data_IF_198919176483
#
_entry.id   IF_198919176483
#
_cell.length_a   1.000
_cell.length_b   1.000
_cell.length_c   1.000
_cell.angle_alpha   90.00
_cell.angle_beta   90.00
_cell.angle_gamma   90.00
#
_symmetry.space_group_name_H-M   'P 1'
#
loop_
_entity.id
_entity.type
_entity.pdbx_description
1 polymer ?
#
# COMPACT_ATOMS: atom_id res chain seq x y z
N UNK A 1 -13.22 1.29 25.45
CA UNK A 1 -13.30 0.08 24.22
C UNK A 1 -14.45 -0.25 22.91
N UNK A 2 -13.77 0.29 21.74
CA UNK A 2 -14.90 0.17 20.31
C UNK A 2 -14.52 -0.36 18.94
N UNK A 3 -15.30 -1.17 18.47
CA UNK A 3 -14.85 -1.39 17.30
C UNK A 3 -13.30 -2.63 17.75
N UNK A 4 -12.87 -2.64 18.69
CA UNK A 4 -11.89 -3.38 18.88
C UNK A 4 -10.60 -2.03 19.42
N UNK A 5 -10.54 -1.14 19.33
CA UNK A 5 -9.45 -0.25 19.55
C UNK A 5 -9.98 0.62 21.19
N UNK A 6 -8.59 0.77 21.90
CA UNK A 6 -8.57 1.74 23.05
C UNK A 6 -8.74 2.99 22.68
N UNK A 7 -9.56 3.48 22.39
CA UNK A 7 -9.92 4.94 22.50
C UNK A 7 -9.15 6.08 23.34
N UNK A 8 -9.21 5.64 24.49
CA UNK A 8 -8.54 6.09 25.21
C UNK A 8 -6.71 6.52 24.93
N UNK A 9 -6.31 5.48 24.79
CA UNK A 9 -4.89 5.13 24.07
C UNK A 9 -4.64 5.86 23.06
N UNK A 10 -5.58 5.73 22.21
CA UNK A 10 -5.59 6.94 20.70
C UNK A 10 -5.55 8.31 21.20
N UNK A 11 -6.34 8.70 22.06
CA UNK A 11 -6.51 10.06 22.57
C UNK A 11 -5.34 10.43 23.01
N UNK A 12 -4.16 9.71 24.23
CA UNK A 12 -3.12 9.93 24.50
C UNK A 12 -1.79 10.27 23.24
N UNK A 13 -2.27 9.24 22.48
CA UNK A 13 -1.37 9.31 21.41
C UNK A 13 -1.03 10.15 20.91
N UNK A 14 -2.83 10.84 20.38
CA UNK A 14 -3.19 12.14 19.54
C UNK A 14 -2.18 13.36 20.26
N UNK A 15 -2.50 13.52 22.13
CA UNK A 15 -1.79 14.65 22.91
C UNK A 15 -0.45 14.68 22.74
N UNK A 16 -0.10 13.14 22.72
CA UNK A 16 1.45 13.08 22.48
C UNK A 16 1.85 13.66 21.49
N UNK A 17 1.39 13.63 20.59
CA UNK A 17 2.01 14.14 18.92
C UNK A 17 1.99 15.44 18.45
N UNK A 18 0.54 16.18 19.45
CA UNK A 18 0.16 17.52 19.60
C UNK A 18 1.83 18.55 20.22
N UNK A 19 2.15 17.87 21.56
CA UNK A 19 2.82 18.07 22.25
C UNK A 19 4.73 17.87 21.66
N UNK A 20 4.62 16.68 20.94
CA UNK A 20 5.94 16.53 20.57
C UNK A 20 6.21 15.90 19.03
N UNK A 21 5.85 16.78 17.77
CA UNK A 21 5.32 16.46 16.42
C UNK A 21 6.30 15.72 15.88
N UNK A 22 7.26 15.70 16.09
CA UNK A 22 8.41 14.56 15.65
C UNK A 22 7.76 13.09 16.02
N UNK A 23 7.38 12.73 17.20
CA UNK A 23 7.02 11.34 17.45
C UNK A 23 5.57 10.74 16.46
N UNK A 24 5.37 12.09 15.84
CA UNK A 24 4.31 11.40 14.83
C UNK A 24 4.90 10.73 13.51
N UNK A 25 6.04 10.74 13.22
CA UNK A 25 6.69 10.93 11.93
C UNK A 25 6.84 9.29 12.19
N UNK A 26 5.95 8.21 11.17
CA UNK A 26 6.13 6.93 11.23
C UNK A 26 6.99 6.24 9.54
N UNK A 27 8.50 5.70 9.94
CA UNK A 27 8.99 5.51 8.35
C UNK A 27 8.91 3.95 8.31
N UNK A 28 8.33 3.93 7.21
CA UNK A 28 8.62 2.29 6.57
C UNK A 28 9.32 1.46 5.74
N UNK A 29 9.45 0.70 5.36
CA UNK A 29 10.92 -0.15 4.62
C UNK A 29 10.22 -1.02 4.16
N UNK A 30 10.64 -1.87 2.85
CA UNK A 30 10.72 -2.81 2.29
C UNK A 30 11.52 -3.58 1.50
N UNK A 31 11.91 -4.53 1.51
CA UNK A 31 13.38 -5.02 0.48
C UNK A 31 12.69 -6.70 -0.01
N UNK A 32 12.25 -6.54 -1.39
CA UNK A 32 12.44 -7.17 -2.10
C UNK A 32 13.35 -7.61 -3.17
N UNK A 33 13.60 -9.03 -3.49
CA UNK A 33 14.94 -9.98 -3.85
C UNK A 33 14.83 -10.92 -5.08
N UNK A 34 15.27 -11.11 -5.85
CA UNK A 34 15.10 -11.95 -7.06
C UNK A 34 16.07 -13.23 -7.20
N UNK A 35 16.00 -14.41 -6.92
CA UNK A 35 16.82 -15.13 -7.25
C UNK A 35 16.35 -16.24 -7.85
N UNK A 36 17.37 -16.53 -9.28
CA UNK A 36 17.03 -17.58 -10.42
C UNK A 36 16.03 -18.59 -9.74
N UNK A 37 15.30 -19.74 -10.19
CA UNK A 37 14.36 -20.72 -9.58
C UNK A 37 13.54 -20.36 -8.70
N UNK A 38 13.94 -19.49 -7.69
CA UNK A 38 12.35 -18.60 -6.48
C UNK A 38 11.69 -17.31 -6.42
N UNK A 39 12.15 -17.40 -7.40
CA UNK A 39 11.09 -15.48 -7.80
C UNK A 39 11.70 -14.38 -6.86
N UNK A 40 10.65 -13.87 -6.79
CA UNK A 40 10.53 -12.50 -5.66
C UNK A 40 10.62 -13.00 -4.46
N UNK A 41 11.38 -12.64 -3.82
CA UNK A 41 10.77 -13.01 -2.08
C UNK A 41 11.23 -11.79 -1.20
N UNK A 42 9.78 -11.09 -0.42
CA UNK A 42 10.18 -9.74 0.11
C UNK A 42 10.00 -10.15 1.01
N UNK A 43 10.28 -9.00 1.80
CA UNK A 43 9.81 -8.43 3.55
C UNK A 43 9.85 -7.38 3.59
N UNK A 44 9.39 -6.56 4.71
CA UNK A 44 9.18 -5.29 5.33
C UNK A 44 10.43 -5.55 6.31
N UNK A 45 10.97 -3.81 6.55
CA UNK A 45 11.88 -3.42 7.76
C UNK A 45 11.40 -3.02 8.42
N UNK A 46 12.28 -3.11 9.73
CA UNK A 46 11.52 -2.90 10.89
C UNK A 46 10.88 -1.33 10.80
N UNK A 47 9.74 -0.70 11.48
CA UNK A 47 9.32 0.30 11.09
C UNK A 47 9.46 1.39 12.62
N UNK A 48 9.53 2.19 12.14
CA UNK A 48 10.42 3.55 13.15
C UNK A 48 8.99 4.55 13.51
N UNK A 49 8.59 4.09 14.80
CA UNK A 49 7.25 5.19 14.49
C UNK A 49 8.10 6.46 15.47
N UNK A 50 8.03 7.44 15.46
CA UNK A 50 8.49 8.51 16.10
C UNK A 50 9.97 8.22 16.35
N UNK A 51 10.24 8.06 17.87
CA UNK A 51 11.56 7.36 18.29
C UNK A 51 11.28 5.62 18.41
N UNK A 52 9.97 5.22 18.45
CA UNK A 52 9.87 4.10 18.75
C UNK A 52 10.89 2.86 17.41
N UNK A 53 10.93 1.86 17.97
CA UNK A 53 11.08 0.93 16.63
C UNK A 53 10.24 -0.28 17.15
N UNK A 54 9.90 -0.69 15.95
CA UNK A 54 8.94 -1.89 16.21
C UNK A 54 9.84 -2.76 15.26
N UNK A 55 10.62 -3.74 15.60
CA UNK A 55 10.98 -4.83 15.03
C UNK A 55 10.78 -5.68 14.32
N UNK A 56 9.33 -5.45 13.92
CA UNK A 56 8.63 -6.88 13.11
C UNK A 56 9.17 -7.17 12.01
N UNK A 57 8.87 -8.25 11.44
CA UNK A 57 9.22 -9.05 10.05
C UNK A 57 8.56 -10.24 9.61
N UNK A 58 7.87 -9.69 8.32
CA UNK A 58 7.01 -10.60 7.54
C UNK A 58 7.88 -10.89 6.08
N UNK A 59 7.64 -11.98 5.91
CA UNK A 59 8.58 -12.39 4.59
C UNK A 59 7.17 -13.02 3.74
N UNK A 60 7.24 -13.16 2.39
CA UNK A 60 6.35 -13.07 1.75
C UNK A 60 6.73 -13.64 0.39
N UNK A 61 6.46 -14.72 -0.52
CA UNK A 61 6.85 -14.58 -1.79
C UNK A 61 6.12 -13.90 -2.78
N UNK A 62 6.44 -13.18 -3.84
CA UNK A 62 4.99 -12.16 -4.69
C UNK A 62 5.36 -13.00 -5.83
N UNK A 63 4.15 -13.35 -6.85
CA UNK A 63 4.48 -13.67 -8.06
C UNK A 63 4.77 -12.78 -8.91
N UNK A 64 5.10 -13.28 -10.11
CA UNK A 64 5.70 -12.19 -10.94
C UNK A 64 4.48 -11.49 -11.82
N UNK A 65 3.95 -10.37 -12.32
CA UNK A 65 3.13 -9.52 -12.94
C UNK A 65 2.83 -10.50 -14.14
N UNK A 66 3.83 -11.05 -14.63
CA UNK A 66 3.68 -11.98 -16.15
C UNK A 66 4.44 -12.90 -16.16
N UNK A 67 3.97 -14.43 -16.87
CA UNK A 67 4.18 -15.63 -16.61
C UNK A 67 3.05 -16.46 -16.11
N UNK A 68 4.08 -17.90 -16.28
CA UNK A 68 3.01 -18.90 -15.18
C UNK A 68 3.01 -19.02 -13.87
N UNK A 69 1.91 -18.66 -13.11
CA UNK A 69 1.70 -18.60 -11.74
C UNK A 69 2.29 -19.88 -11.25
N UNK A 70 2.97 -20.13 -10.68
CA UNK A 70 3.66 -21.50 -9.90
C UNK A 70 3.38 -21.63 -8.62
N UNK A 71 2.53 -20.53 -7.88
CA UNK A 71 2.71 -20.61 -6.14
C UNK A 71 1.64 -19.98 -5.89
N UNK A 72 1.37 -19.94 -4.89
CA UNK A 72 -0.50 -19.57 -4.43
C UNK A 72 0.51 -18.01 -3.84
N UNK A 73 1.16 -17.59 -4.56
CA UNK A 73 1.67 -16.06 -3.79
C UNK A 73 1.02 -14.80 -4.78
N UNK A 74 0.55 -13.88 -3.94
CA UNK A 74 0.19 -12.68 -4.39
C UNK A 74 0.77 -11.82 -5.37
N UNK A 75 0.26 -11.31 -6.77
CA UNK A 75 0.73 -10.63 -7.75
C UNK A 75 1.37 -9.28 -6.74
N UNK A 76 2.36 -8.58 -7.44
CA UNK A 76 2.37 -6.65 -6.27
C UNK A 76 1.43 -6.09 -7.24
N UNK A 77 0.68 -5.91 -7.76
CA UNK A 77 -0.52 -5.36 -8.33
C UNK A 77 -1.30 -5.57 -6.91
N UNK A 78 -1.62 -7.20 -6.67
CA UNK A 78 -2.92 -7.30 -5.22
C UNK A 78 -2.31 -6.72 -3.98
N UNK A 79 -0.68 -6.63 -3.95
CA UNK A 79 -0.20 -6.34 -2.48
C UNK A 79 -0.51 -4.75 -2.58
N UNK A 80 -0.93 -4.00 -3.83
CA UNK A 80 -1.01 -2.75 -3.71
C UNK A 80 -2.17 -2.73 -3.71
N UNK A 81 -3.12 -3.29 -4.10
CA UNK A 81 -5.08 -3.26 -3.64
C UNK A 81 -5.04 -3.34 -2.13
N UNK A 82 -4.89 -4.45 -2.09
CA UNK A 82 -4.55 -4.91 -0.95
C UNK A 82 -4.17 -3.32 0.16
N UNK A 83 -2.94 -2.74 0.23
CA UNK A 83 -2.63 -1.97 0.67
C UNK A 83 -3.78 -0.61 0.69
N UNK A 84 -4.44 -0.40 -0.66
CA UNK A 84 -4.89 0.85 -0.35
C UNK A 84 -6.77 0.75 0.01
N UNK A 85 -6.90 -1.01 -0.12
CA UNK A 85 -8.20 -0.84 0.78
C UNK A 85 -8.44 -1.41 2.55
N UNK A 86 -7.00 -1.77 2.59
CA UNK A 86 -7.02 -1.82 4.29
C UNK A 86 -6.44 -0.28 4.73
N UNK A 87 -5.83 0.39 4.32
CA UNK A 87 -5.65 1.77 4.58
C UNK A 87 -6.90 2.31 4.92
N UNK A 88 -7.59 2.23 4.09
CA UNK A 88 -9.21 2.79 3.90
C UNK A 88 -10.27 2.43 5.13
N UNK A 89 -9.76 1.41 5.40
CA UNK A 89 -10.59 0.69 6.29
C UNK A 89 -10.26 1.05 7.54
N UNK A 90 -8.89 0.79 8.45
CA UNK A 90 -7.83 1.64 9.09
C UNK A 90 -8.35 2.68 9.35
N UNK A 91 -8.33 3.93 8.44
CA UNK A 91 -9.03 5.34 8.73
C UNK A 91 -10.20 5.43 9.00
N UNK A 92 -11.65 4.14 8.37
CA UNK A 92 -13.01 4.13 8.18
C UNK A 92 -13.12 3.45 9.92
N UNK A 93 -12.41 2.68 10.18
CA UNK A 93 -12.65 2.33 11.92
C UNK A 93 -12.15 3.54 12.87
N UNK A 94 -11.30 3.78 12.59
CA UNK A 94 -10.92 4.86 13.27
C UNK A 94 -11.86 5.90 13.55
N UNK A 95 -12.23 6.59 12.37
CA UNK A 95 -12.61 7.50 12.57
C UNK A 95 -14.29 6.97 13.11
N UNK A 96 -15.09 6.35 12.51
CA UNK A 96 -16.15 5.68 13.03
C UNK A 96 -16.75 5.72 14.62
N UNK A 97 -15.06 4.78 15.24
CA UNK A 97 -15.29 4.68 16.71
C UNK A 97 -15.02 5.87 17.18
N UNK A 98 -14.64 6.95 16.97
CA UNK A 98 -14.37 8.04 17.70
C UNK A 98 -15.10 8.84 17.44
N UNK A 99 -16.56 8.34 16.69
CA UNK A 99 -17.56 9.22 16.37
C UNK A 99 -18.84 8.46 16.91
N UNK A 100 -18.42 7.65 17.63
CA UNK A 100 -19.92 6.67 18.40
C UNK A 100 -19.98 5.14 17.83
N UNK A 101 -19.82 5.15 16.68
CA UNK A 101 -20.19 4.01 15.33
C UNK A 101 -19.70 2.87 15.69
N UNK A 102 -20.61 1.72 16.34
CA UNK A 102 -19.98 0.08 16.99
C UNK A 102 -20.01 -0.55 15.30
N UNK A 103 -19.65 -0.78 15.02
CA UNK A 103 -19.43 -1.90 13.63
C UNK A 103 -19.67 -3.52 13.79
N UNK A 104 -20.72 -3.83 13.29
CA UNK A 104 -21.25 -5.47 12.65
C UNK A 104 -20.14 -5.98 11.99
N UNK A 105 -20.16 -5.54 10.68
CA UNK A 105 -19.52 -5.90 9.34
C UNK A 105 -18.84 -4.52 8.57
N UNK A 106 -17.90 -4.89 8.15
CA UNK A 106 -17.23 -3.68 7.25
C UNK A 106 -15.96 -4.50 6.15
N UNK A 107 -16.66 -4.44 5.11
CA UNK A 107 -15.62 -5.12 3.46
C UNK A 107 -15.58 -3.85 2.96
N UNK A 108 -14.29 -3.72 2.33
CA UNK A 108 -14.15 -3.04 1.05
C UNK A 108 -13.53 -3.66 0.23
N UNK A 109 -14.60 -3.85 -0.91
CA UNK A 109 -13.84 -4.20 -2.84
C UNK A 109 -13.50 -3.23 -3.03
N UNK A 110 -12.12 -3.41 -3.77
CA UNK A 110 -10.98 -2.51 -4.42
C UNK A 110 -10.66 -3.53 -5.80
N UNK A 111 -10.92 -2.16 -6.80
CA UNK A 111 -11.26 -2.73 -7.94
C UNK A 111 -10.45 -1.88 -8.99
N UNK A 112 -9.62 -1.93 -10.35
CA UNK A 112 -9.17 -1.35 -11.19
C UNK A 112 -9.40 -1.68 -12.48
N UNK A 113 -9.04 -1.25 -13.28
CA UNK A 113 -8.79 -1.44 -14.70
C UNK A 113 -7.32 -1.68 -15.19
N UNK A 114 -6.30 -2.93 -15.27
CA UNK A 114 -5.04 -2.93 -15.83
C UNK A 114 -5.19 -3.30 -17.76
N UNK A 115 -4.54 -2.04 -17.85
CA UNK A 115 -4.02 -1.67 -19.35
C UNK A 115 -3.15 -2.46 -20.05
N UNK A 116 -2.63 -3.28 -20.70
CA UNK A 116 -1.36 -3.51 -20.95
C UNK A 116 -1.23 -3.86 -22.38
N UNK A 117 0.19 -2.69 -23.46
CA UNK A 117 0.60 -2.93 -24.73
C UNK A 117 1.39 -2.51 -24.65
N UNK A 118 2.42 -3.07 -25.42
CA UNK A 118 3.49 -3.00 -26.03
C UNK A 118 4.80 -2.81 -24.63
N UNK A 119 4.54 -3.51 -23.61
CA UNK A 119 5.83 -3.62 -22.30
C UNK A 119 4.89 -2.83 -21.13
N UNK A 120 4.43 -1.86 -21.53
CA UNK A 120 3.60 -0.45 -20.81
C UNK A 120 2.31 -1.84 -20.05
N UNK A 121 2.32 -1.15 -18.87
CA UNK A 121 1.39 -2.16 -18.18
C UNK A 121 0.54 -0.61 -16.84
N UNK A 122 -0.55 -0.48 -16.85
CA UNK A 122 -1.14 0.84 -15.69
C UNK A 122 -2.81 0.17 -15.78
N UNK A 123 -2.74 1.13 -14.12
CA UNK A 123 -3.88 0.51 -13.61
C UNK A 123 -4.59 2.11 -13.31
N UNK A 124 -5.81 1.73 -13.83
CA UNK A 124 -6.63 3.14 -14.23
C UNK A 124 -7.82 2.25 -13.40
N UNK A 125 -8.95 3.81 -13.60
CA UNK A 125 -10.49 3.71 -13.18
C UNK A 125 -10.08 2.62 -11.78
N UNK A 126 -9.92 3.25 -11.09
CA UNK A 126 -9.61 2.90 -9.03
C UNK A 126 -11.16 2.70 -8.59
N UNK A 127 -11.64 1.68 -7.70
CA UNK A 127 -12.98 1.83 -7.28
C UNK A 127 -12.94 0.84 -6.14
N UNK A 128 -13.90 1.49 -5.05
CA UNK A 128 -14.02 1.11 -3.57
C UNK A 128 -15.59 0.73 -3.94
N UNK A 129 -15.74 -0.69 -3.20
CA UNK A 129 -17.43 -1.24 -2.74
C UNK A 129 -17.46 -1.64 -1.64
N UNK A 130 -17.92 -0.10 -1.07
CA UNK A 130 -17.99 0.05 0.66
C UNK A 130 -19.15 -0.99 1.27
N UNK A 131 -18.91 -1.98 1.65
CA UNK A 131 -20.33 -2.64 2.76
C UNK A 131 -19.72 -2.47 4.37
N UNK A 132 -21.26 -1.75 4.75
CA UNK A 132 -20.99 -1.83 5.94
C UNK A 132 -22.64 -1.67 7.03
N UNK A 133 -22.11 -2.58 7.87
CA UNK A 133 -23.65 -2.69 8.99
C UNK A 133 -22.64 -2.40 10.25
N UNK A 134 -23.83 -1.22 10.71
CA UNK A 134 -23.19 -1.25 11.51
C UNK A 134 -24.63 -0.29 12.91
N UNK A 135 -24.35 -0.20 13.87
CA UNK A 135 -25.18 0.28 14.64
C UNK A 135 -24.43 1.99 15.03
N UNK A 136 -25.25 2.86 14.13
CA UNK A 136 -24.64 4.18 14.15
C UNK A 136 -24.98 5.45 15.26
N UNK A 137 -25.53 5.05 15.85
CA UNK A 137 -26.12 6.02 17.08
C UNK A 137 -26.68 7.67 16.39
N UNK A 138 -26.76 7.16 15.54
CA UNK A 138 -27.26 8.73 14.89
C UNK A 138 -26.00 9.42 13.75
N UNK A 139 -24.96 8.49 13.89
CA UNK A 139 -23.87 9.41 13.37
C UNK A 139 -24.59 9.28 11.74
N UNK A 140 -23.98 10.21 10.72
CA UNK A 140 -24.19 9.92 8.93
C UNK A 140 -23.02 8.85 8.73
N UNK A 141 -23.05 8.05 8.32
CA UNK A 141 -22.31 6.93 7.95
C UNK A 141 -21.11 7.74 6.65
N UNK A 142 -21.80 8.56 5.96
CA UNK A 142 -21.35 9.39 4.75
C UNK A 142 -20.42 10.17 5.44
N UNK A 143 -20.43 11.10 6.90
CA UNK A 143 -18.98 11.55 7.41
C UNK A 143 -18.00 10.87 7.69
N UNK A 144 -18.34 9.20 7.73
CA UNK A 144 -16.35 8.67 8.20
C UNK A 144 -16.36 8.42 7.05
N UNK A 145 -16.94 8.23 5.66
CA UNK A 145 -16.49 8.06 4.40
C UNK A 145 -15.59 9.23 3.98
N UNK A 146 -16.30 10.27 4.34
CA UNK A 146 -15.18 11.36 3.75
C UNK A 146 -13.94 11.43 4.38
N UNK A 147 -14.35 11.10 6.10
CA UNK A 147 -12.68 11.24 6.83
C UNK A 147 -11.86 9.97 5.97
N UNK A 148 -12.81 8.91 5.84
CA UNK A 148 -11.47 8.06 4.97
C UNK A 148 -10.71 8.58 3.60
N UNK A 149 -11.89 8.96 3.08
CA UNK A 149 -11.35 9.67 1.85
C UNK A 149 -10.40 10.68 1.80
N UNK A 150 -9.92 11.85 3.13
CA UNK A 150 -9.21 12.45 2.81
C UNK A 150 -8.21 12.02 3.95
N UNK A 151 -8.22 11.37 4.77
CA UNK A 151 -7.00 11.16 5.84
C UNK A 151 -6.65 9.82 5.71
N UNK A 152 -7.40 8.75 4.56
CA UNK A 152 -6.42 7.76 4.59
C UNK A 152 -5.17 7.81 3.94
N UNK A 153 -3.70 7.73 4.37
CA UNK A 153 -2.79 7.82 3.87
C UNK A 153 -2.41 7.00 2.57
N UNK A 154 -2.58 5.66 2.30
CA UNK A 154 -2.44 5.19 0.87
C UNK A 154 -3.53 5.36 -0.35
N UNK A 155 -4.78 5.79 0.11
CA UNK A 155 -5.92 6.48 -0.74
C UNK A 155 -5.13 7.84 -1.18
N UNK A 156 -4.94 8.65 0.07
CA UNK A 156 -4.10 10.08 -0.74
C UNK A 156 -2.69 9.80 -1.04
N UNK A 157 -2.03 9.06 -1.36
CA UNK A 157 -0.87 8.53 -2.40
C UNK A 157 -1.73 8.56 -3.15
N UNK A 158 -2.46 8.15 -4.05
CA UNK A 158 -2.99 7.82 -5.38
C UNK A 158 -3.77 8.89 -6.05
N UNK A 159 -4.20 9.44 -5.31
CA UNK A 159 -5.10 11.09 -5.39
C UNK A 159 -4.58 11.92 -5.66
N UNK A 160 -3.21 12.35 -4.85
CA UNK A 160 -2.03 13.42 -4.62
C UNK A 160 -0.74 12.74 -5.50
N UNK A 161 -0.59 13.21 -6.05
CA UNK A 161 0.99 13.35 -6.81
C UNK A 161 1.75 13.10 -6.14
N UNK A 162 2.71 11.70 -5.63
CA UNK A 162 4.31 11.80 -4.64
C UNK A 162 5.33 11.82 -5.81
N UNK A 163 6.20 12.15 -5.57
CA UNK A 163 7.43 12.04 -6.57
C UNK A 163 8.04 10.93 -5.69
N UNK A 164 8.69 10.20 -6.58
CA UNK A 164 9.41 8.94 -6.06
C UNK A 164 10.88 9.16 -6.60
N UNK A 165 11.81 9.00 -5.47
CA UNK A 165 13.04 9.52 -5.53
C UNK A 165 13.78 7.82 -5.90
N UNK A 166 14.89 7.89 -6.97
CA UNK A 166 15.58 6.42 -7.38
C UNK A 166 16.92 6.68 -6.93
N UNK A 167 17.29 5.57 -6.40
CA UNK A 167 19.22 5.57 -5.79
C UNK A 167 19.75 4.00 -6.23
N UNK A 168 20.56 4.43 -7.96
CA UNK A 168 20.88 3.40 -8.54
C UNK A 168 22.39 2.91 -7.99
N UNK A 169 22.70 1.89 -7.53
CA UNK A 169 24.09 1.49 -6.54
C UNK A 169 24.32 2.49 -5.79
N UNK A 170 25.82 2.86 -5.59
CA UNK A 170 26.26 4.10 -5.06
C UNK A 170 26.21 5.46 -5.84
N UNK A 171 24.79 5.70 -7.14
CA UNK A 171 24.68 6.61 -7.31
C UNK A 171 24.15 7.74 -6.33
N UNK A 172 24.33 9.03 -6.94
CA UNK A 172 23.25 10.00 -6.28
C UNK A 172 21.89 9.58 -6.34
N UNK A 173 20.99 10.53 -5.22
CA UNK A 173 19.68 10.21 -5.28
C UNK A 173 19.26 11.33 -6.31
N UNK A 174 18.37 10.16 -7.36
CA UNK A 174 17.96 10.89 -8.59
C UNK A 174 16.30 10.82 -8.55
N UNK A 175 15.08 12.27 -9.51
CA UNK A 175 13.95 11.93 -9.63
C UNK A 175 13.72 10.31 -10.45
N UNK A 176 12.58 9.67 -10.16
CA UNK A 176 12.55 8.54 -11.06
C UNK A 176 11.45 9.34 -12.16
N UNK A 177 12.29 8.43 -12.99
CA UNK A 177 11.63 8.70 -14.69
C UNK A 177 9.50 8.97 -14.58
N UNK A 178 9.38 9.91 -15.22
CA UNK A 178 7.66 9.84 -15.36
C UNK A 178 7.18 8.44 -15.35
N UNK A 179 5.75 7.81 -15.43
CA UNK A 179 5.48 6.95 -15.32
C UNK A 179 4.87 7.00 -17.15
N UNK A 180 5.07 6.23 -18.00
CA UNK A 180 4.47 6.06 -19.73
C UNK A 180 3.33 6.05 -19.38
N UNK A 181 2.49 7.11 -20.52
CA UNK A 181 1.01 7.46 -20.60
C UNK A 181 0.37 5.85 -20.52
N UNK A 182 -1.06 5.75 -20.08
CA UNK A 182 -1.81 4.50 -20.39
C UNK A 182 -2.34 4.11 -21.43
N UNK A 183 -1.76 2.65 -22.15
CA UNK A 183 -2.41 2.37 -23.22
C UNK A 183 -3.75 2.73 -23.69
N UNK A 184 -3.51 2.93 -25.10
CA UNK A 184 -5.18 2.91 -25.46
C UNK A 184 -5.94 1.49 -25.10
N UNK A 185 -7.25 1.84 -25.09
CA UNK A 185 -8.59 0.53 -24.92
C UNK A 185 -9.19 0.13 -23.38
N UNK A 186 -9.76 -0.61 -23.25
CA UNK A 186 -10.40 -1.47 -22.20
C UNK A 186 -9.43 -2.26 -21.61
N UNK A 187 -9.08 -1.90 -20.31
CA UNK A 187 -8.06 -3.37 -19.81
C UNK A 187 -9.10 -4.22 -18.85
N UNK A 188 -8.03 -5.28 -18.15
CA UNK A 188 -9.11 -6.56 -17.41
C UNK A 188 -8.80 -5.86 -16.20
N UNK A 189 -9.97 -6.30 -15.35
CA UNK A 189 -10.62 -5.99 -14.56
C UNK A 189 -9.39 -7.30 -13.40
N UNK A 190 -8.88 -6.05 -12.48
CA UNK A 190 -8.23 -6.75 -11.24
C UNK A 190 -8.68 -6.03 -9.66
N UNK A 191 -9.21 -7.01 -9.16
CA UNK A 191 -10.11 -6.43 -7.86
C UNK A 191 -8.80 -7.57 -6.92
N UNK A 192 -9.31 -6.98 -5.68
CA UNK A 192 -9.35 -8.05 -3.56
C UNK A 192 -10.06 -7.24 -3.41
N UNK A 193 -10.87 -8.27 -2.16
CA UNK A 193 -11.69 -7.69 -1.26
C UNK A 193 -10.80 -7.11 0.45
N UNK A 194 -11.34 -6.98 1.39
CA UNK A 194 -10.40 -6.82 2.91
C UNK A 194 -11.98 -6.79 3.61
N UNK A 195 -11.88 -8.00 4.66
CA UNK A 195 -12.87 -7.73 5.33
C UNK A 195 -12.50 -7.81 6.63
N UNK A 196 -12.98 -6.52 7.51
CA UNK A 196 -12.76 -6.44 8.47
C UNK A 196 -12.79 -7.60 9.95
N UNK A 197 -11.64 -7.81 10.65
CA UNK A 197 -11.89 -9.32 11.70
C UNK A 197 -12.12 -8.47 12.85
N UNK A 198 -11.51 -7.21 13.58
CA UNK A 198 -11.66 -6.96 15.14
C UNK A 198 -10.56 -5.74 14.69
N UNK A 199 -10.65 -4.37 15.08
CA UNK A 199 -9.80 -3.37 15.51
C UNK A 199 -8.98 -2.96 14.09
N UNK A 200 -7.82 -3.19 13.82
CA UNK A 200 -6.83 -2.78 12.81
C UNK A 200 -6.68 -3.81 11.80
N UNK A 201 -7.32 -5.32 12.63
CA UNK A 201 -6.84 -6.54 11.84
C UNK A 201 -7.81 -6.72 10.84
N UNK A 202 -7.62 -7.00 9.54
CA UNK A 202 -8.40 -7.29 8.08
C UNK A 202 -7.75 -8.70 7.79
N UNK A 203 -8.73 -9.16 6.48
CA UNK A 203 -8.09 -10.46 6.21
C UNK A 203 -8.50 -9.72 4.46
N UNK A 204 -7.74 -9.93 3.75
CA UNK A 204 -7.91 -9.96 1.98
C UNK A 204 -7.31 -10.83 1.46
N UNK A 205 -8.21 -10.85 0.59
CA UNK A 205 -8.74 -11.73 -0.34
C UNK A 205 -8.92 -11.72 -2.09
N UNK A 206 -8.86 -12.18 -2.82
CA UNK A 206 -8.62 -11.98 -4.48
C UNK A 206 -9.70 -13.22 -4.88
N UNK A 207 -9.72 -12.55 -6.16
CA UNK A 207 -10.48 -14.31 -7.13
C UNK A 207 -8.88 -15.19 -7.75
N UNK A 208 -7.96 -15.04 -7.19
CA UNK A 208 -7.38 -15.87 -7.70
C UNK A 208 -6.93 -17.00 -7.07
N UNK A 209 -5.77 -17.81 -6.42
CA UNK A 209 -5.96 -19.11 -6.07
C UNK A 209 -4.85 -18.98 -4.63
N UNK A 210 -4.78 -17.38 -4.67
CA UNK A 210 -3.76 -17.62 -3.40
C UNK A 210 -4.31 -17.80 -1.66
N UNK A 211 -3.34 -17.46 -1.33
CA UNK A 211 -3.72 -17.57 0.11
C UNK A 211 -4.44 -16.46 0.84
N UNK A 212 -5.20 -15.93 1.46
CA UNK A 212 -5.78 -14.66 2.23
C UNK A 212 -4.61 -14.20 2.75
N UNK A 213 -4.36 -13.14 2.72
CA UNK A 213 -3.38 -12.02 3.37
C UNK A 213 -3.58 -11.57 4.61
N UNK A 214 -2.99 -11.84 5.42
CA UNK A 214 -3.22 -10.51 7.12
C UNK A 214 -2.76 -9.26 6.92
N UNK A 215 -4.11 -8.68 7.64
CA UNK A 215 -3.28 -7.05 7.58
C UNK A 215 -3.45 -6.55 9.06
N UNK A 216 -2.36 -6.02 9.02
CA UNK A 216 -2.80 -5.24 10.96
C UNK A 216 -1.67 -4.25 11.36
N UNK A 217 -1.69 -3.13 12.64
CA UNK A 217 -1.24 -2.22 12.19
C UNK A 217 0.03 -2.98 13.74
N UNK A 218 1.51 -2.12 13.63
CA UNK A 218 2.14 -2.03 15.10
C UNK A 218 1.27 -2.10 15.83
N UNK A 219 1.90 -3.05 17.07
CA UNK A 219 0.66 -2.49 18.37
C UNK A 219 1.09 -1.03 19.27
N UNK A 220 1.73 0.18 18.97
CA UNK A 220 1.91 1.19 18.97
C UNK A 220 1.12 2.00 18.33
N UNK A 221 0.20 0.87 16.94
CA UNK A 221 -0.96 1.96 16.16
C UNK A 221 -2.21 0.84 16.48
N UNK A 222 -2.41 0.50 17.43
CA UNK A 222 -3.69 -0.26 17.97
C UNK A 222 -3.70 -1.33 17.45
N UNK A 223 -2.77 -2.71 17.10
CA UNK A 223 -2.52 -3.51 16.01
C UNK A 223 -2.01 -4.69 17.25
N UNK A 224 -2.28 -5.76 16.69
CA UNK A 224 -1.01 -6.69 17.57
C UNK A 224 -0.07 -7.71 16.59
N UNK A 225 0.54 -6.92 15.85
CA UNK A 225 1.75 -6.97 15.01
C UNK A 225 1.05 -9.02 14.13
N UNK A 226 0.25 -9.07 13.65
CA UNK A 226 -0.64 -10.42 13.17
C UNK A 226 -0.19 -10.47 12.16
N UNK A 227 0.26 -9.24 11.35
CA UNK A 227 0.81 -9.47 9.57
C UNK A 227 1.33 -7.28 9.58
N UNK A 228 1.70 -7.98 7.97
CA UNK A 228 1.94 -6.50 7.32
C UNK A 228 0.94 -5.00 7.92
N UNK A 229 1.15 -4.33 7.93
CA UNK A 229 0.05 -3.25 7.40
C UNK A 229 0.44 -2.09 6.30
N UNK A 230 -0.77 -1.81 5.86
CA UNK A 230 -0.42 -0.89 4.31
C UNK A 230 0.38 -0.06 3.74
N UNK A 231 1.48 0.24 4.62
CA UNK A 231 2.18 1.06 4.03
C UNK A 231 3.25 -0.14 3.84
N UNK A 232 3.33 -1.03 4.99
CA UNK A 232 4.82 -2.25 4.68
C UNK A 232 4.05 -2.89 2.93
N UNK A 233 2.53 -3.26 3.06
CA UNK A 233 1.99 -3.79 1.76
C UNK A 233 2.75 -3.03 0.19
N UNK A 234 2.12 -1.51 0.72
CA UNK A 234 2.61 -1.11 -0.55
C UNK A 234 3.99 -0.19 -1.17
N UNK A 235 4.78 -0.75 0.03
CA UNK A 235 6.54 -0.57 -0.28
C UNK A 235 6.57 -2.34 -1.02
N UNK A 236 6.34 -2.98 -0.54
CA UNK A 236 6.38 -3.87 -0.73
C UNK A 236 6.19 -4.37 -2.41
N UNK A 237 5.12 -4.33 -2.60
CA UNK A 237 4.00 -4.19 -3.76
C UNK A 237 5.36 -3.22 -4.78
N UNK A 238 5.86 -2.16 -4.24
CA UNK A 238 6.40 -1.11 -5.32
C UNK A 238 7.83 -1.62 -5.36
N UNK A 239 8.40 -2.25 -4.63
CA UNK A 239 9.93 -3.25 -4.48
C UNK A 239 9.72 -4.35 -5.50
N UNK A 240 8.75 -4.99 -5.20
CA UNK A 240 8.15 -6.19 -6.10
C UNK A 240 7.72 -6.07 -7.65
N UNK A 241 7.34 -5.24 -7.62
CA UNK A 241 6.78 -4.81 -9.06
C UNK A 241 8.09 -4.31 -10.16
N UNK A 242 8.79 -3.23 -9.19
CA UNK A 242 9.82 -2.32 -10.42
C UNK A 242 10.81 -3.64 -10.58
N UNK A 243 11.07 -4.43 -9.44
CA UNK A 243 11.93 -5.84 -9.50
C UNK A 243 11.31 -6.72 -10.94
N UNK A 244 10.32 -7.40 -10.42
CA UNK A 244 10.07 -8.21 -11.45
C UNK A 244 10.07 -7.97 -12.90
N UNK A 245 9.57 -6.51 -13.26
CA UNK A 245 9.58 -5.90 -14.45
C UNK A 245 11.45 -5.67 -14.76
N UNK A 246 12.22 -5.03 -14.19
CA UNK A 246 13.83 -5.40 -14.47
C UNK A 246 14.02 -6.54 -14.65
N UNK A 247 13.81 -7.72 -13.69
CA UNK A 247 14.07 -9.29 -14.20
C UNK A 247 13.89 -9.32 -15.90
N UNK A 248 12.18 -9.08 -15.98
CA UNK A 248 11.93 -9.66 -17.32
C UNK A 248 12.73 -8.47 -18.52
N UNK A 249 12.91 -7.22 -17.82
CA UNK A 249 13.77 -6.33 -19.21
C UNK A 249 14.48 -6.94 -19.27
N UNK A 250 15.89 -7.79 -18.72
CA UNK A 250 16.73 -7.90 -18.26
C UNK A 250 16.93 -9.38 -19.02
N UNK A 251 15.94 -10.32 -18.89
CA UNK A 251 16.16 -12.08 -19.64
C UNK A 251 15.52 -11.23 -21.23
N UNK A 252 14.67 -10.51 -21.04
CA UNK A 252 14.12 -10.29 -22.86
C UNK A 252 15.47 -9.30 -23.70
N UNK A 253 16.65 -8.65 -23.09
CA UNK A 253 17.40 -8.16 -23.58
C UNK A 253 18.76 -9.21 -23.64
N UNK A 254 18.53 -10.64 -23.26
CA UNK A 254 19.60 -11.74 -23.29
C UNK A 254 20.67 -11.38 -22.11
N UNK A 255 20.03 -10.58 -20.87
CA UNK A 255 21.12 -10.58 -20.04
C UNK A 255 20.57 -11.00 -18.65
N UNK A 256 21.80 -11.70 -17.27
CA UNK A 256 21.47 -12.28 -16.41
C UNK A 256 20.31 -11.46 -15.65
N UNK A 257 19.39 -12.66 -15.22
CA UNK A 257 18.20 -12.18 -14.30
C UNK A 257 18.26 -12.05 -13.20
N UNK A 258 19.57 -12.07 -12.55
CA UNK A 258 19.67 -11.95 -11.19
C UNK A 258 21.09 -11.64 -10.45
N UNK A 259 21.57 -11.74 -9.42
CA UNK A 259 20.59 -10.89 -8.18
C UNK A 259 20.34 -9.59 -7.98
N UNK A 260 19.03 -9.18 -8.03
CA UNK A 260 18.89 -7.84 -7.77
C UNK A 260 18.46 -8.09 -6.51
N UNK A 261 18.60 -6.77 -5.80
CA UNK A 261 18.14 -6.18 -4.36
C UNK A 261 17.29 -4.91 -5.31
N UNK A 262 15.68 -4.65 -4.68
CA UNK A 262 15.46 -3.43 -4.44
C UNK A 262 14.71 -3.41 -2.45
N UNK A 263 14.71 -2.03 -2.56
CA UNK A 263 14.20 -1.40 -1.10
C UNK A 263 13.26 -0.29 -1.48
N UNK A 264 12.30 -0.38 -1.27
CA UNK A 264 11.29 0.78 -1.38
C UNK A 264 11.21 1.51 0.27
N UNK A 265 11.30 2.86 0.31
CA UNK A 265 11.03 3.28 1.93
C UNK A 265 10.00 4.47 1.47
N UNK A 266 9.16 4.90 2.94
CA UNK A 266 8.81 5.91 3.07
C UNK A 266 8.07 6.10 4.11
N UNK A 267 7.71 7.54 4.35
CA UNK A 267 7.22 8.08 5.65
C UNK A 267 5.70 8.42 5.15
N UNK A 268 4.89 8.27 6.77
CA UNK A 268 3.47 8.90 7.52
C UNK A 268 4.02 9.73 8.30
N UNK A 269 3.15 10.39 8.31
CA UNK A 269 2.85 11.88 9.22
C UNK A 269 1.50 11.31 9.95
N UNK A 270 1.35 10.99 11.36
CA UNK A 270 0.12 10.26 11.51
C UNK A 270 -0.84 11.56 11.95
N UNK A 271 -0.57 12.73 12.07
CA UNK A 271 -1.37 14.17 12.23
C UNK A 271 -1.76 14.57 11.72
N UNK A 272 -1.46 13.58 10.20
CA UNK A 272 -2.72 13.87 8.48
C UNK A 272 -3.82 13.01 9.05
N UNK A 273 -3.62 11.64 9.48
CA UNK A 273 -4.26 10.88 9.67
C UNK A 273 -5.97 11.50 10.99
N UNK A 274 -5.18 11.84 11.76
CA UNK A 274 -6.19 12.55 13.02
C UNK A 274 -6.26 14.27 12.97
N UNK A 275 -6.21 14.94 11.73
CA UNK A 275 -6.24 16.33 11.81
C UNK A 275 -5.63 16.92 12.82
N UNK A 276 -4.43 16.66 12.88
CA UNK A 276 -3.82 17.62 14.28
C UNK A 276 -3.06 18.67 13.19
N UNK A 277 -3.48 19.79 13.22
CA UNK A 277 -2.54 21.01 13.06
C UNK A 277 -3.20 21.54 11.93
N UNK A 278 -2.17 22.93 11.88
CA UNK A 278 -3.06 23.43 10.32
C UNK A 278 -2.98 23.13 8.73
N UNK A 279 -1.91 22.36 8.67
CA UNK A 279 -2.09 21.61 7.57
C UNK A 279 -1.12 19.71 7.21
N UNK A 280 -1.78 19.07 8.16
CA UNK A 280 -0.68 18.10 8.06
C UNK A 280 -0.92 17.28 6.37
N UNK A 281 0.17 16.51 6.27
CA UNK A 281 0.46 15.91 4.98
C UNK A 281 0.27 14.17 5.53
N UNK A 282 -1.37 14.24 4.43
CA UNK A 282 -1.72 12.90 4.94
C UNK A 282 -1.26 11.61 3.89
N UNK A 283 -0.56 11.79 2.61
CA UNK A 283 -0.36 10.46 1.91
C UNK A 283 1.08 10.24 2.17
N UNK A 284 1.31 9.35 2.35
CA UNK A 284 2.89 8.62 2.15
C UNK A 284 3.71 9.55 1.44
N UNK A 285 4.24 9.87 2.02
CA UNK A 285 5.44 10.83 1.29
C UNK A 285 6.84 10.43 1.39
N UNK A 286 8.28 11.36 0.71
CA UNK A 286 9.16 10.69 0.33
C UNK A 286 9.61 9.66 0.23
N UNK A 287 8.86 8.80 -1.07
CA UNK A 287 9.19 7.55 -1.59
C UNK A 287 10.37 7.36 -1.83
N UNK A 288 11.29 6.52 -1.61
CA UNK A 288 12.06 6.20 -2.03
C UNK A 288 12.44 4.67 -2.52
N UNK A 289 13.23 4.50 -3.77
CA UNK A 289 13.47 3.16 -4.58
C UNK A 289 15.05 2.79 -4.24
N UNK A 290 15.56 2.70 -4.19
CA UNK A 290 17.02 2.49 -3.72
C UNK A 290 17.37 0.75 -4.32
N UNK A 291 18.17 0.55 -5.68
CA UNK A 291 18.44 -0.74 -6.37
C UNK A 291 20.31 -0.59 -5.96
N UNK A 292 20.36 -2.28 -5.82
CA UNK A 292 21.30 -2.95 -5.59
C UNK A 292 21.42 -3.95 -6.40
N UNK A 293 22.55 -3.68 -8.06
CA UNK A 293 22.62 -4.39 -9.06
C UNK A 293 23.16 -5.60 -8.80
N UNK A 294 23.60 -6.63 -9.79
CA UNK A 294 24.09 -7.98 -9.73
C UNK A 294 25.69 -7.23 -9.64
N UNK A 295 26.75 -8.10 -9.45
CA UNK A 295 28.18 -7.65 -9.00
C UNK A 295 28.69 -7.83 -10.57
N UNK A 296 28.34 -8.51 -11.58
CA UNK A 296 28.70 -8.53 -12.58
C UNK A 296 27.44 -7.67 -13.83
N UNK A 297 26.68 -6.59 -13.82
CA UNK A 297 25.73 -6.16 -14.22
C UNK A 297 26.26 -4.94 -15.39
N UNK A 298 25.65 -5.60 -16.58
CA UNK A 298 26.18 -5.02 -17.53
C UNK A 298 26.16 -3.86 -17.64
N UNK A 299 26.72 -2.56 -18.86
CA UNK A 299 26.55 -1.14 -18.48
C UNK A 299 25.44 -1.31 -19.16
N UNK A 300 24.34 0.08 -18.88
CA UNK A 300 22.99 0.38 -18.76
C UNK A 300 21.88 -0.05 -18.46
N UNK A 301 22.74 -0.82 -17.04
CA UNK A 301 22.12 -1.61 -16.22
C UNK A 301 20.86 -0.62 -15.43
N UNK A 302 21.48 0.86 -15.04
CA UNK A 302 20.29 2.17 -14.99
C UNK A 302 19.45 2.19 -15.58
N UNK A 303 19.72 2.42 -17.09
CA UNK A 303 18.25 2.75 -18.01
C UNK A 303 17.25 1.62 -18.17
N UNK A 304 17.41 0.41 -17.67
CA UNK A 304 16.91 -0.50 -17.66
C UNK A 304 16.09 -0.38 -16.44
N UNK A 305 16.57 0.05 -15.31
CA UNK A 305 15.67 0.57 -14.26
C UNK A 305 14.67 1.28 -14.25
N UNK A 306 15.26 2.03 -14.87
CA UNK A 306 14.93 3.39 -15.61
C UNK A 306 13.31 3.05 -16.37
N UNK A 307 13.31 2.33 -17.35
CA UNK A 307 12.98 1.61 -17.85
C UNK A 307 11.37 0.80 -17.03
N UNK A 308 12.00 0.09 -16.08
CA UNK A 308 10.99 -0.64 -15.38
C UNK A 308 9.83 -0.10 -14.53
N UNK A 309 10.72 1.36 -14.08
CA UNK A 309 10.03 1.87 -13.51
C UNK A 309 8.71 2.45 -14.33
N UNK A 310 9.11 3.24 -15.49
CA UNK A 310 8.76 4.03 -15.65
C UNK A 310 7.12 2.94 -16.97
N UNK A 311 7.18 1.91 -16.55
CA UNK A 311 6.34 0.76 -17.54
C UNK A 311 5.65 0.39 -16.36
N UNK A 312 5.87 0.22 -15.16
CA UNK A 312 5.43 -0.32 -13.96
C UNK A 312 3.89 0.30 -13.50
N UNK A 313 3.33 -0.87 -13.43
CA UNK A 313 1.82 -0.34 -12.77
C UNK A 313 1.60 0.30 -11.77
N UNK A 314 2.39 -0.31 -10.72
CA UNK A 314 2.71 0.07 -9.06
C UNK A 314 3.24 1.49 -9.33
N UNK A 315 4.59 1.63 -9.99
CA UNK A 315 5.11 2.97 -9.99
C UNK A 315 3.92 4.06 -10.42
N UNK A 316 3.48 3.50 -11.79
CA UNK A 316 2.34 4.25 -12.50
C UNK A 316 0.82 4.67 -11.41
N UNK A 317 0.68 3.32 -10.67
CA UNK A 317 -0.52 4.03 -9.51
C UNK A 317 -0.03 4.92 -8.24
N UNK A 318 1.54 5.41 -7.80
CA UNK A 318 1.79 6.39 -7.21
C UNK A 318 2.19 7.25 -7.21
N UNK A 319 2.50 7.57 -8.61
CA UNK A 319 2.98 9.01 -9.21
C UNK A 319 2.21 9.42 -10.73
N UNK A 320 1.45 8.61 -10.78
CA UNK A 320 -0.11 9.44 -11.55
C UNK A 320 -0.77 9.73 -10.80
N UNK A 321 -2.08 10.75 -11.36
CA UNK A 321 -3.36 11.16 -10.68
C UNK A 321 -4.26 10.38 -10.79
N UNK A 322 -5.02 9.77 -9.81
CA UNK A 322 -6.27 9.01 -9.95
C UNK A 322 -7.22 9.55 -9.27
N UNK A 323 -8.63 9.42 -10.13
CA UNK A 323 -10.02 9.31 -10.05
C UNK A 323 -9.94 8.24 -9.24
N UNK A 324 -10.77 8.45 -7.70
CA UNK A 324 -11.40 6.89 -6.96
C UNK A 324 -12.70 7.15 -6.80
N UNK A 325 -13.16 6.04 -7.55
CA UNK A 325 -15.09 6.23 -7.22
C UNK A 325 -15.34 4.98 -6.34
N UNK A 326 -16.62 5.94 -5.27
CA UNK A 326 -16.53 4.64 -4.16
C UNK A 326 -18.14 5.07 -4.09
N UNK A 327 -18.67 3.47 -4.21
CA UNK A 327 -19.42 3.08 -4.15
C UNK A 327 -20.18 2.59 -2.52
N UNK A 328 -20.90 3.13 -2.08
CA UNK A 328 -21.29 3.02 -0.54
C UNK A 328 -22.52 2.03 -0.32
N UNK A 329 -22.77 0.78 0.10
CA UNK A 329 -23.54 -0.14 0.80
C UNK A 329 -23.72 0.18 2.33
N UNK A 330 -24.82 0.77 2.72
CA UNK A 330 -24.88 0.69 4.57
C UNK A 330 -26.05 0.44 4.68
N UNK A 331 -26.12 -0.69 5.78
CA UNK A 331 -27.29 -0.70 6.79
C UNK A 331 -27.30 -0.45 7.91
N UNK A 332 -28.36 0.19 8.40
CA UNK A 332 -27.94 0.47 9.96
C UNK A 332 -28.85 -0.46 10.84
N UNK A 333 -28.48 -0.88 11.63
CA UNK A 333 -28.84 -1.40 12.54
C UNK A 333 -29.93 -0.76 13.65
N UNK A 334 -30.98 -1.34 14.18
CA UNK A 334 -32.06 -0.73 14.40
C UNK A 334 -31.77 -1.70 15.66
N UNK A 335 -32.27 -0.95 17.62
CA UNK A 335 -32.29 -1.43 18.51
C UNK A 335 -33.86 -1.18 18.47
N UNK A 336 -34.39 -2.55 18.80
CA UNK A 336 -35.77 -2.75 19.36
C UNK A 336 -35.38 -2.89 20.72
#
# INVERSE_FOLDING_TARGET
MRNGMNIAGVSEMVHEVQTQPHEAICRYGAVARWSEGRGIRAHNEPAVLGTVKSPRRYDLTVAPEQGPTRDDAPTAVRLALTALAACALTTFVGGGSARGVTLESLRLGVGAERVREGGRDRLTNLSYDLAVRADTGGVDIAEVVAGMETQSPNHRTVIDRQPLTLILGDGAPEQAPEPAAPPAGSGEKVAAAVDWQYSVQFLATADDASAPLRVDQPKQLAGVDWGPNPQEYLLTALASCVLGRTVALSEAAGRPAGPWRFRAGGQVDIRGLFLIGPDPVVPVHRLVLEVTPPDDASDGWQDLVREAVRTSPVAGLLMDDHLVKIDLDAAAVGHD
#
